data_IF_902943156903
#
_entry.id   IF_902943156903
#
_cell.length_a   1.000
_cell.length_b   1.000
_cell.length_c   1.000
_cell.angle_alpha   90.00
_cell.angle_beta   90.00
_cell.angle_gamma   90.00
#
_symmetry.space_group_name_H-M   'P 1'
#
loop_
_entity.id
_entity.type
_entity.pdbx_description
1 polymer ?
#
# COMPACT_ATOMS: atom_id res chain seq x y z
N UNK A 1 -26.44 50.91 -21.07
CA UNK A 1 -25.24 50.88 -20.46
C UNK A 1 -25.14 50.82 -19.28
N UNK A 2 -26.38 50.33 -18.31
CA UNK A 2 -26.34 49.72 -17.19
C UNK A 2 -26.54 47.98 -17.42
N UNK A 3 -27.39 47.40 -18.35
CA UNK A 3 -28.03 46.39 -18.67
C UNK A 3 -26.73 45.57 -18.87
N UNK A 4 -25.82 46.33 -19.60
CA UNK A 4 -24.69 45.22 -20.21
C UNK A 4 -23.77 45.18 -18.78
N UNK A 5 -23.28 46.07 -18.19
CA UNK A 5 -22.96 45.80 -16.76
C UNK A 5 -22.98 45.06 -15.65
N UNK A 6 -24.42 44.85 -15.60
CA UNK A 6 -25.39 43.70 -15.09
C UNK A 6 -24.90 41.92 -15.88
N UNK A 7 -24.65 42.55 -16.99
CA UNK A 7 -24.79 41.05 -17.60
C UNK A 7 -23.77 40.66 -17.54
N UNK A 8 -22.33 41.65 -17.90
CA UNK A 8 -20.76 41.14 -17.10
C UNK A 8 -20.94 40.91 -16.25
N UNK A 9 -21.64 41.27 -15.26
CA UNK A 9 -21.48 41.14 -13.60
C UNK A 9 -21.67 39.32 -13.48
N UNK A 10 -23.21 39.45 -13.53
CA UNK A 10 -23.96 37.57 -14.06
C UNK A 10 -22.81 37.33 -14.59
N UNK A 11 -22.57 37.33 -15.24
CA UNK A 11 -21.36 35.68 -16.07
C UNK A 11 -20.20 35.57 -15.69
N UNK A 12 -19.53 37.10 -15.04
CA UNK A 12 -18.11 36.79 -14.45
C UNK A 12 -18.36 35.85 -12.81
N UNK A 13 -19.76 36.15 -12.26
CA UNK A 13 -20.02 35.58 -11.21
C UNK A 13 -20.23 33.91 -11.15
N UNK A 14 -21.17 33.40 -12.53
CA UNK A 14 -21.14 32.28 -12.81
C UNK A 14 -20.03 31.66 -13.56
N UNK A 15 -19.06 32.28 -13.52
CA UNK A 15 -17.77 31.84 -14.35
C UNK A 15 -16.74 31.36 -13.23
N UNK A 16 -16.89 32.06 -12.18
CA UNK A 16 -16.11 31.82 -10.83
C UNK A 16 -16.87 30.93 -9.78
N UNK A 17 -18.01 31.16 -9.83
CA UNK A 17 -19.06 29.45 -8.86
C UNK A 17 -18.28 27.95 -9.73
N UNK A 18 -18.81 28.86 -11.13
CA UNK A 18 -18.54 27.25 -11.98
C UNK A 18 -16.34 26.65 -11.78
N UNK A 19 -15.77 27.55 -11.62
CA UNK A 19 -14.33 27.07 -11.72
C UNK A 19 -14.00 26.91 -10.38
N UNK A 20 -14.66 27.32 -9.07
CA UNK A 20 -14.68 26.96 -8.04
C UNK A 20 -14.94 25.57 -7.63
N UNK A 21 -16.50 24.73 -8.24
CA UNK A 21 -16.68 24.07 -8.23
C UNK A 21 -15.94 23.13 -9.36
N UNK A 22 -15.45 22.87 -9.86
CA UNK A 22 -14.25 22.37 -10.66
C UNK A 22 -13.12 22.02 -9.81
N UNK A 23 -12.35 22.70 -9.46
CA UNK A 23 -10.90 22.88 -8.56
C UNK A 23 -11.76 22.12 -7.45
N UNK A 24 -12.82 22.19 -6.85
CA UNK A 24 -13.39 21.63 -5.70
C UNK A 24 -13.34 20.21 -6.06
N UNK A 25 -13.70 19.69 -6.57
CA UNK A 25 -14.25 18.64 -7.51
C UNK A 25 -12.59 17.67 -7.88
N UNK A 26 -12.10 18.33 -8.74
CA UNK A 26 -10.68 17.95 -9.04
C UNK A 26 -9.82 17.36 -7.56
N UNK A 27 -10.03 18.52 -6.58
CA UNK A 27 -9.16 18.02 -5.54
C UNK A 27 -9.60 17.05 -4.48
N UNK A 28 -10.82 17.03 -4.29
CA UNK A 28 -11.83 15.86 -4.38
C UNK A 28 -11.40 14.32 -4.54
N UNK A 29 -11.41 14.42 -5.74
CA UNK A 29 -11.01 13.17 -6.81
C UNK A 29 -9.48 12.97 -6.19
N UNK A 30 -8.45 14.23 -6.40
CA UNK A 30 -7.20 14.09 -5.48
C UNK A 30 -6.93 13.26 -4.59
N UNK A 31 -8.01 13.50 -3.39
CA UNK A 31 -7.70 13.27 -1.89
C UNK A 31 -8.10 11.86 -1.88
N UNK A 32 -9.43 11.56 -2.61
CA UNK A 32 -9.92 10.38 -2.34
C UNK A 32 -8.74 9.74 -3.22
N UNK A 33 -8.46 9.19 -4.18
CA UNK A 33 -7.10 9.03 -5.08
C UNK A 33 -6.01 8.38 -4.16
N UNK A 34 -6.07 9.65 -3.53
CA UNK A 34 -4.36 9.54 -2.43
C UNK A 34 -4.53 8.88 -1.16
N UNK A 35 -6.00 8.81 -1.01
CA UNK A 35 -6.27 8.14 0.55
C UNK A 35 -6.10 6.80 0.30
N UNK A 36 -6.48 6.43 -0.62
CA UNK A 36 -6.72 4.86 -1.76
C UNK A 36 -5.29 4.44 -1.60
N UNK A 37 -4.42 5.02 -2.32
CA UNK A 37 -3.01 4.88 -2.54
C UNK A 37 -2.10 4.62 -0.89
N UNK A 38 -2.89 5.73 -0.09
CA UNK A 38 -2.13 5.36 1.40
C UNK A 38 -2.59 4.68 1.68
N UNK A 39 -3.92 4.20 1.96
CA UNK A 39 -4.61 2.84 2.35
C UNK A 39 -3.61 1.37 1.67
N UNK A 40 -3.20 1.11 0.84
CA UNK A 40 -3.10 0.73 0.20
C UNK A 40 -1.16 0.08 0.65
N UNK A 41 -0.21 0.76 0.58
CA UNK A 41 0.87 1.16 0.97
C UNK A 41 0.95 0.69 2.71
N UNK A 42 0.10 1.49 3.84
CA UNK A 42 -0.42 0.85 4.88
C UNK A 42 -0.21 -0.70 5.40
N UNK A 43 -1.32 -0.93 4.15
CA UNK A 43 -1.98 -2.53 4.37
C UNK A 43 -0.29 -2.98 3.82
N UNK A 44 0.25 -2.98 3.27
CA UNK A 44 1.53 -3.65 2.50
C UNK A 44 2.78 -3.88 3.50
N UNK A 45 2.56 -2.35 4.14
CA UNK A 45 3.66 -1.99 5.27
C UNK A 45 3.12 -3.06 6.58
N UNK A 46 2.04 -3.10 6.97
CA UNK A 46 1.65 -3.72 8.50
C UNK A 46 1.72 -5.60 7.94
N UNK A 47 1.67 -5.65 6.52
CA UNK A 47 1.91 -7.29 6.08
C UNK A 47 3.58 -7.62 6.31
N UNK A 48 3.95 -6.66 5.91
CA UNK A 48 5.39 -6.99 5.85
C UNK A 48 6.13 -6.85 7.23
N UNK A 49 5.39 -6.11 8.13
CA UNK A 49 6.05 -6.28 9.41
C UNK A 49 4.83 -6.92 10.12
N UNK A 50 4.35 -7.38 9.58
CA UNK A 50 3.66 -9.21 10.68
C UNK A 50 4.79 -10.17 9.92
N UNK A 51 5.07 -10.53 8.98
CA UNK A 51 5.95 -11.32 8.53
C UNK A 51 7.22 -11.35 9.22
N UNK A 52 7.97 -9.91 9.26
CA UNK A 52 9.17 -9.81 9.92
C UNK A 52 9.52 -9.92 11.29
N UNK A 53 8.29 -9.43 12.08
CA UNK A 53 8.49 -9.58 13.49
C UNK A 53 7.48 -10.75 13.85
N UNK A 54 7.25 -11.87 12.95
CA UNK A 54 6.58 -13.05 13.72
C UNK A 54 7.29 -13.53 14.97
N UNK A 55 6.60 -13.75 15.95
CA UNK A 55 6.63 -14.18 17.38
C UNK A 55 7.92 -12.84 17.80
N UNK A 56 8.05 -11.59 17.79
CA UNK A 56 8.51 -10.92 18.30
C UNK A 56 7.98 -9.87 18.95
N UNK A 57 6.31 -9.32 17.99
CA UNK A 57 5.53 -8.79 18.17
C UNK A 57 4.07 -9.02 18.64
N UNK A 58 3.92 -8.24 19.40
CA UNK A 58 1.81 -8.79 19.69
C UNK A 58 1.28 -8.08 18.68
N UNK A 59 0.36 -8.76 18.03
CA UNK A 59 -0.74 -7.71 16.81
C UNK A 59 -2.14 -7.94 17.08
N UNK A 60 -2.50 -6.75 17.21
CA UNK A 60 -3.58 -6.45 17.60
C UNK A 60 -5.09 -6.01 16.72
N UNK A 61 -4.68 -6.87 15.53
CA UNK A 61 -5.45 -6.37 14.35
C UNK A 61 -4.65 -6.13 12.96
N UNK A 62 -5.38 -5.20 12.04
CA UNK A 62 -4.53 -5.31 10.59
C UNK A 62 -4.02 -4.05 11.10
N UNK A 63 -4.14 -2.96 12.10
CA UNK A 63 -3.76 -1.63 11.86
C UNK A 63 -3.18 -1.35 13.05
N UNK A 64 -2.21 -2.15 14.14
CA UNK A 64 -1.52 -1.88 15.16
C UNK A 64 -1.10 -3.26 15.89
N UNK A 65 0.15 -2.77 16.50
CA UNK A 65 0.87 -3.63 17.23
C UNK A 65 1.93 -3.28 18.29
N UNK A 66 2.18 -4.12 19.33
CA UNK A 66 2.53 -3.79 20.27
C UNK A 66 4.38 -4.63 20.42
N UNK A 67 5.60 -3.84 20.47
CA UNK A 67 6.64 -4.66 20.86
C UNK A 67 6.95 -4.71 21.73
N UNK A 68 7.36 -5.38 22.29
CA UNK A 68 7.82 -5.89 23.68
C UNK A 68 9.39 -5.97 23.91
N UNK A 69 10.44 -5.91 22.62
CA UNK A 69 11.44 -5.80 22.88
C UNK A 69 12.12 -5.30 21.51
N UNK A 70 13.31 -5.02 21.17
CA UNK A 70 13.55 -3.64 20.49
C UNK A 70 14.11 -5.32 19.33
N UNK A 71 13.51 -5.48 18.06
CA UNK A 71 13.90 -6.42 17.16
C UNK A 71 15.61 -6.06 16.45
N UNK A 72 15.83 -4.45 17.14
CA UNK A 72 16.92 -3.97 16.32
C UNK A 72 17.81 -3.51 17.69
N UNK A 73 18.55 -4.00 18.66
CA UNK A 73 19.29 -3.40 19.53
C UNK A 73 20.16 -2.80 19.24
N UNK A 74 20.96 -2.39 18.74
CA UNK A 74 21.56 -1.37 18.29
C UNK A 74 21.03 0.68 17.78
N UNK A 75 19.32 0.10 17.62
CA UNK A 75 18.99 1.29 17.13
C UNK A 75 17.70 1.65 18.35
N UNK A 76 18.25 0.65 19.74
CA UNK A 76 16.61 0.97 20.72
C UNK A 76 16.04 2.37 20.88
N UNK A 77 17.05 3.56 21.16
CA UNK A 77 16.77 4.80 20.90
C UNK A 77 15.85 5.08 20.21
N UNK A 78 15.99 5.09 18.79
CA UNK A 78 15.15 5.45 17.90
C UNK A 78 14.07 4.30 17.73
N UNK A 79 13.96 3.74 18.25
CA UNK A 79 12.78 2.28 17.91
C UNK A 79 12.13 2.20 19.47
N UNK A 80 11.32 3.21 19.78
CA UNK A 80 10.45 2.83 21.58
C UNK A 80 10.00 1.44 21.50
N UNK A 81 9.68 0.79 22.77
CA UNK A 81 8.70 0.01 22.99
C UNK A 81 7.52 0.39 23.30
N UNK A 82 6.38 -0.15 23.19
CA UNK A 82 5.06 0.06 23.03
C UNK A 82 3.94 -0.44 21.71
N UNK A 83 2.98 0.57 21.69
CA UNK A 83 1.97 0.60 20.99
C UNK A 83 2.40 1.08 19.49
N UNK A 84 2.09 0.71 18.25
CA UNK A 84 2.27 0.86 16.93
C UNK A 84 0.93 1.17 17.10
N UNK A 85 0.84 2.45 16.21
CA UNK A 85 -0.65 2.13 15.22
C UNK A 85 -0.59 2.75 13.83
N UNK A 86 -1.87 2.57 12.86
CA UNK A 86 -0.96 2.86 11.77
C UNK A 86 -2.54 2.74 11.05
N UNK A 87 -3.19 4.00 10.77
CA UNK A 87 -2.65 5.33 11.31
C UNK A 87 -2.70 5.53 12.95
N UNK A 88 -2.08 6.81 13.62
CA UNK A 88 -2.08 6.73 14.74
C UNK A 88 -3.80 6.98 15.29
N UNK A 89 -4.65 6.06 16.21
CA UNK A 89 -5.82 6.79 16.93
C UNK A 89 -5.83 6.86 17.94
N UNK A 90 -4.80 6.28 18.85
CA UNK A 90 -4.22 6.76 20.42
C UNK A 90 -3.23 7.86 20.56
N UNK A 91 -3.78 8.19 22.36
CA UNK A 91 -2.66 9.58 22.48
C UNK A 91 -0.85 8.73 22.65
N UNK A 92 -1.24 7.21 23.29
CA UNK A 92 -0.06 7.00 23.32
C UNK A 92 0.80 5.83 22.43
N UNK A 93 0.19 5.97 21.75
CA UNK A 93 0.53 5.01 20.79
C UNK A 93 1.88 5.59 19.68
N UNK A 94 3.15 5.04 19.27
CA UNK A 94 3.52 5.52 17.96
C UNK A 94 3.01 5.71 16.74
N UNK A 95 3.33 6.79 16.02
CA UNK A 95 2.72 6.37 14.84
C UNK A 95 3.77 5.87 13.67
N UNK A 96 3.08 4.29 13.37
CA UNK A 96 4.04 3.88 12.42
C UNK A 96 3.49 4.50 10.96
N UNK A 97 4.78 4.31 10.08
CA UNK A 97 4.87 4.57 8.70
C UNK A 97 6.14 4.33 8.09
N UNK A 98 6.02 4.29 7.15
CA UNK A 98 7.11 4.18 5.79
C UNK A 98 8.86 4.79 6.39
N UNK A 99 8.32 5.68 7.23
CA UNK A 99 10.02 6.78 7.08
C UNK A 99 9.50 6.55 8.70
N UNK A 100 9.14 5.49 9.48
CA UNK A 100 9.52 5.22 10.84
C UNK A 100 11.08 4.09 11.22
N UNK A 101 11.59 4.68 12.19
CA UNK A 101 13.25 3.99 11.92
C UNK A 101 12.70 2.46 12.26
N UNK A 102 11.95 2.18 12.45
CA UNK A 102 11.63 0.43 12.57
C UNK A 102 11.08 0.14 11.10
N UNK A 103 10.62 0.55 10.52
CA UNK A 103 9.58 -0.02 9.08
C UNK A 103 10.54 0.55 7.88
N UNK A 104 12.13 1.58 8.25
CA UNK A 104 12.82 1.64 7.30
C UNK A 104 13.64 -0.18 7.29
N UNK A 105 14.09 0.00 8.95
CA UNK A 105 14.80 -1.67 9.57
C UNK A 105 14.42 -2.64 8.48
N UNK A 106 13.12 -2.56 8.70
CA UNK A 106 12.34 -3.97 8.43
C UNK A 106 12.88 -3.92 6.76
N UNK A 107 12.01 -2.88 6.29
CA UNK A 107 12.35 -2.88 4.70
C UNK A 107 13.28 -3.39 3.91
N UNK A 108 14.50 -2.79 4.91
CA UNK A 108 16.30 -2.42 4.77
C UNK A 108 16.77 -3.98 4.85
N UNK A 109 16.05 -4.86 5.51
CA UNK A 109 16.21 -6.35 6.13
C UNK A 109 15.49 -7.24 4.95
N UNK A 110 14.27 -6.67 4.36
CA UNK A 110 13.68 -7.79 3.74
C UNK A 110 14.47 -7.65 2.25
N UNK A 111 14.72 -6.25 1.83
CA UNK A 111 15.69 -6.32 0.72
C UNK A 111 16.82 -6.69 0.36
N UNK A 112 17.54 -7.25 1.63
CA UNK A 112 18.90 -8.01 1.76
C UNK A 112 18.95 -8.81 2.01
N UNK A 113 17.47 -10.13 2.02
CA UNK A 113 16.83 -11.00 2.35
C UNK A 113 17.68 -11.64 1.16
N UNK A 114 18.32 -13.10 1.02
CA UNK A 114 18.33 -14.06 -0.38
C UNK A 114 17.42 -14.93 0.33
N UNK A 115 16.54 -14.76 -1.31
CA UNK A 115 15.65 -16.53 -0.82
C UNK A 115 15.64 -17.21 -2.21
N UNK A 116 15.63 -18.49 -1.00
CA UNK A 116 16.21 -19.37 -2.22
C UNK A 116 14.61 -19.73 -2.86
N UNK A 117 14.79 -20.87 -4.31
CA UNK A 117 13.32 -21.18 -4.76
C UNK A 117 12.61 -22.44 -3.60
N UNK A 118 11.57 -22.09 -3.70
CA UNK A 118 10.59 -22.57 -2.85
C UNK A 118 9.12 -22.67 -3.57
N UNK A 119 8.53 -23.67 -2.58
CA UNK A 119 7.53 -24.09 -3.13
C UNK A 119 6.45 -23.40 -2.51
N UNK A 120 5.71 -23.15 -2.97
CA UNK A 120 4.00 -22.55 -2.64
C UNK A 120 3.14 -23.05 -3.66
N UNK A 121 2.00 -23.50 -2.23
CA UNK A 121 0.66 -24.16 -2.47
C UNK A 121 -0.38 -22.87 -2.28
N UNK A 122 -1.39 -22.80 -3.52
CA UNK A 122 -2.25 -22.11 -3.37
C UNK A 122 -3.14 -22.78 -2.96
N UNK A 123 -4.16 -22.25 -2.08
CA UNK A 123 -5.03 -23.59 -1.53
C UNK A 123 -6.59 -22.40 -2.20
N UNK A 124 -7.26 -22.71 -3.12
CA UNK A 124 -8.52 -22.63 -4.07
C UNK A 124 -9.76 -22.97 -3.26
N UNK A 125 -9.53 -23.37 -2.28
CA UNK A 125 -11.17 -24.03 -1.60
C UNK A 125 -11.11 -23.23 -0.47
N UNK A 126 -10.11 -21.79 -0.09
CA UNK A 126 -10.52 -21.19 1.15
C UNK A 126 -11.21 -19.69 -0.01
N UNK A 127 -11.18 -19.77 -0.92
CA UNK A 127 -11.70 -18.33 -1.96
C UNK A 127 -13.23 -18.41 -2.07
N UNK A 128 -13.96 -17.33 -1.26
CA UNK A 128 -15.14 -17.33 -1.29
C UNK A 128 -15.77 -16.85 -3.13
N UNK A 129 -16.59 -17.88 -3.62
CA UNK A 129 -16.53 -17.60 -4.88
C UNK A 129 -15.79 -18.50 -5.99
N UNK A 130 -16.09 -18.51 -7.32
CA UNK A 130 -15.86 -18.90 -8.39
C UNK A 130 -14.52 -18.20 -8.96
N UNK A 131 -13.34 -18.41 -9.06
CA UNK A 131 -12.49 -17.59 -10.67
C UNK A 131 -12.26 -18.47 -11.63
N UNK A 132 -13.62 -18.27 -12.50
CA UNK A 132 -13.56 -19.25 -13.65
C UNK A 132 -11.78 -19.50 -14.26
N UNK A 133 -10.89 -18.31 -14.61
CA UNK A 133 -9.55 -18.29 -15.07
C UNK A 133 -8.77 -19.43 -14.29
N UNK A 134 -9.36 -19.56 -13.02
CA UNK A 134 -8.34 -20.59 -12.37
C UNK A 134 -8.68 -21.51 -11.99
N UNK A 135 -10.45 -22.64 -12.44
CA UNK A 135 -10.41 -23.58 -12.14
C UNK A 135 -9.64 -24.73 -13.19
N UNK A 136 -9.29 -24.32 -14.00
CA UNK A 136 -8.45 -25.34 -15.33
C UNK A 136 -7.39 -25.46 -14.71
N UNK A 137 -6.86 -24.63 -13.47
CA UNK A 137 -5.30 -24.97 -13.19
C UNK A 137 -5.71 -25.45 -11.33
N UNK A 138 -6.69 -25.67 -11.27
CA UNK A 138 -6.91 -26.96 -10.00
C UNK A 138 -5.96 -27.99 -10.04
N UNK A 139 -5.22 -28.22 -9.39
CA UNK A 139 -4.30 -29.64 -9.03
C UNK A 139 -3.24 -29.89 -10.09
N UNK A 140 -3.06 -28.61 -10.91
CA UNK A 140 -1.86 -28.09 -11.84
C UNK A 140 -0.55 -27.88 -10.44
N UNK A 141 0.63 -28.41 -11.40
CA UNK A 141 2.23 -27.79 -10.44
C UNK A 141 2.66 -26.92 -12.17
N UNK A 142 3.41 -25.91 -11.30
CA UNK A 142 4.31 -25.64 -12.72
C UNK A 142 4.87 -24.39 -11.95
N UNK A 143 5.45 -23.58 -12.80
CA UNK A 143 6.55 -22.66 -12.02
C UNK A 143 5.83 -21.37 -11.92
N UNK A 144 6.64 -20.33 -10.98
CA UNK A 144 6.20 -18.96 -11.17
C UNK A 144 7.36 -18.23 -10.66
N UNK A 145 7.22 -17.18 -11.29
CA UNK A 145 8.17 -16.15 -11.69
C UNK A 145 7.81 -14.31 -11.12
N UNK A 146 8.41 -13.97 -10.13
CA UNK A 146 8.04 -12.47 -9.94
C UNK A 146 9.06 -11.59 -10.42
N UNK A 147 8.61 -10.64 -11.54
CA UNK A 147 9.67 -9.86 -12.08
C UNK A 147 9.43 -8.01 -11.47
N UNK A 148 9.96 -7.36 -11.51
CA UNK A 148 10.07 -5.92 -11.52
C UNK A 148 10.28 -5.42 -12.81
N UNK A 149 9.14 -5.02 -13.45
CA UNK A 149 9.09 -3.90 -14.63
C UNK A 149 9.41 -2.67 -13.83
N UNK A 150 10.34 -2.12 -14.75
CA UNK A 150 10.38 -0.38 -14.04
C UNK A 150 10.13 0.26 -15.61
N UNK A 151 9.58 1.11 -15.45
CA UNK A 151 9.37 2.24 -16.58
C UNK A 151 9.71 3.85 -16.44
N UNK A 152 10.77 4.07 -16.64
CA UNK A 152 11.33 5.41 -16.80
C UNK A 152 11.21 6.05 -17.64
N UNK A 153 10.54 7.47 -17.72
CA UNK A 153 9.93 8.56 -18.06
C UNK A 153 10.77 9.60 -17.70
N UNK A 154 10.75 10.47 -18.79
CA UNK A 154 11.54 12.12 -18.37
C UNK A 154 11.19 12.68 -17.17
N UNK A 155 10.14 12.45 -16.37
CA UNK A 155 9.39 13.32 -15.43
C UNK A 155 8.77 12.50 -14.36
N UNK A 156 9.12 11.10 -14.44
CA UNK A 156 8.35 9.92 -13.82
C UNK A 156 8.74 8.60 -13.86
N UNK A 157 9.20 7.62 -12.49
CA UNK A 157 9.41 6.31 -12.68
C UNK A 157 8.18 5.45 -11.82
N UNK A 158 8.08 4.69 -12.87
CA UNK A 158 6.71 3.87 -12.19
C UNK A 158 7.44 2.06 -12.22
N UNK A 159 7.08 1.63 -11.05
CA UNK A 159 7.66 0.21 -10.76
C UNK A 159 6.15 -0.80 -10.66
N UNK A 160 6.43 -1.90 -11.63
CA UNK A 160 5.56 -2.75 -11.48
C UNK A 160 5.63 -4.62 -11.44
N UNK A 161 5.34 -4.96 -9.94
CA UNK A 161 5.37 -5.98 -9.95
C UNK A 161 4.56 -7.14 -10.94
N UNK A 162 5.30 -7.81 -11.72
CA UNK A 162 4.77 -8.79 -12.67
C UNK A 162 4.77 -10.26 -12.27
N UNK A 163 3.60 -11.10 -12.01
CA UNK A 163 3.67 -12.34 -11.81
C UNK A 163 3.21 -13.28 -12.58
N UNK A 164 4.36 -13.73 -13.39
CA UNK A 164 4.10 -15.07 -14.16
C UNK A 164 4.29 -16.49 -13.84
N UNK A 165 3.37 -16.96 -14.35
CA UNK A 165 3.15 -18.61 -14.26
C UNK A 165 2.99 -19.02 -15.42
N UNK A 166 3.85 -20.67 -15.28
CA UNK A 166 3.50 -21.41 -16.37
C UNK A 166 3.23 -22.68 -16.09
N UNK A 167 2.19 -23.29 -16.32
CA UNK A 167 2.55 -25.20 -16.26
C UNK A 167 3.35 -26.26 -16.62
N UNK A 168 3.61 -26.90 -15.80
CA UNK A 168 4.38 -27.89 -16.40
C UNK A 168 3.78 -28.86 -17.75
N UNK A 169 2.99 -28.21 -18.31
CA UNK A 169 2.41 -28.48 -19.46
C UNK A 169 2.65 -27.49 -20.71
N UNK A 170 2.95 -26.26 -20.27
CA UNK A 170 3.37 -25.28 -21.02
C UNK A 170 1.92 -23.98 -20.92
N UNK A 171 0.95 -24.26 -20.24
CA UNK A 171 -0.22 -23.61 -20.55
C UNK A 171 0.31 -22.04 -19.49
#
# INVERSE_FOLDING_TARGET
SLEINESMTRTRQQLLENFDDEVREKLRVRDEDSKAYLNRYERLLMQLTRHELDGQAEFLGDASFRLAASPFPQQAASIPLGLYELPRRSGEAHLYRLNHPLAESLVENAKKRDLPTAEIQFDYGQHDGKITCLEPLIGKTGWLALSLFSIEALDQAEDHLILSAVTDEGQ
#
